data_IF_307718125829
#
_entry.id   IF_307718125829
#
_cell.length_a   1.000
_cell.length_b   1.000
_cell.length_c   1.000
_cell.angle_alpha   90.00
_cell.angle_beta   90.00
_cell.angle_gamma   90.00
#
_symmetry.space_group_name_H-M   'P 1'
#
loop_
_entity.id
_entity.type
_entity.pdbx_description
1 polymer ?
#
# COMPACT_ATOMS: atom_id res chain seq x y z
N UNK A 1 5.49 -10.63 0.55
CA UNK A 1 5.11 -10.76 1.99
C UNK A 1 3.60 -9.49 1.67
N UNK A 2 2.89 -9.64 2.26
CA UNK A 2 1.71 -9.11 2.10
C UNK A 2 1.34 -8.25 3.29
N UNK A 3 1.11 -7.10 3.38
CA UNK A 3 0.41 -6.21 4.51
C UNK A 3 -0.80 -5.42 4.13
N UNK A 4 -1.66 -5.21 5.25
CA UNK A 4 -3.31 -5.41 5.42
C UNK A 4 -3.33 -4.09 5.62
N UNK A 5 -3.73 -2.80 5.58
CA UNK A 5 -4.39 -1.65 5.64
C UNK A 5 -6.15 -1.41 6.30
N UNK A 6 -6.58 -1.17 7.41
CA UNK A 6 -7.64 -1.04 8.29
C UNK A 6 -8.28 0.61 7.65
N UNK A 7 -8.95 0.85 6.73
CA UNK A 7 -9.36 2.10 6.62
C UNK A 7 -10.84 2.82 7.04
N UNK A 8 -10.82 3.51 7.75
CA UNK A 8 -12.06 3.66 8.71
C UNK A 8 -13.07 3.37 7.79
N UNK A 9 -13.09 3.86 6.40
CA UNK A 9 -13.91 5.39 5.74
C UNK A 9 -14.41 4.15 4.57
N UNK A 10 -13.69 2.76 4.58
CA UNK A 10 -14.14 1.44 3.60
C UNK A 10 -14.12 0.04 4.57
N UNK A 11 -15.78 -1.24 4.32
CA UNK A 11 -15.49 -2.01 4.46
C UNK A 11 -14.37 -2.69 3.89
N UNK A 12 -13.91 -2.76 2.87
CA UNK A 12 -12.88 -3.32 2.70
C UNK A 12 -11.13 -3.03 2.53
N UNK A 13 -10.51 -3.49 3.08
CA UNK A 13 -8.91 -3.48 3.57
C UNK A 13 -7.94 -2.87 2.29
N UNK A 14 -7.08 -2.30 2.21
CA UNK A 14 -5.99 -1.91 1.56
C UNK A 14 -5.16 -2.94 1.98
N UNK A 15 -4.67 -3.75 0.75
CA UNK A 15 -4.18 -5.08 0.97
C UNK A 15 -2.50 -4.12 -0.17
N UNK A 16 -1.61 -4.51 0.32
CA UNK A 16 -0.12 -4.25 -0.34
C UNK A 16 0.97 -5.60 -0.29
N UNK A 17 1.23 -6.14 -1.35
CA UNK A 17 1.95 -7.54 -1.74
C UNK A 17 3.46 -6.72 -2.38
N UNK A 18 4.60 -7.01 -1.55
CA UNK A 18 5.67 -6.82 -1.66
C UNK A 18 6.11 -7.74 -2.08
N UNK A 19 6.35 -8.69 -2.81
CA UNK A 19 7.29 -9.91 -3.02
C UNK A 19 8.48 -9.53 -4.15
N UNK A 20 10.12 -8.88 -3.40
CA UNK A 20 11.16 -9.00 -4.03
C UNK A 20 11.84 -9.77 -4.86
N UNK A 21 11.56 -11.40 -4.24
CA UNK A 21 12.44 -12.31 -4.88
C UNK A 21 11.24 -12.55 -6.25
N UNK A 22 10.19 -12.66 -6.87
CA UNK A 22 9.42 -12.51 -7.66
C UNK A 22 9.46 -11.32 -8.77
N UNK A 23 9.74 -10.36 -7.52
CA UNK A 23 9.83 -8.49 -8.55
C UNK A 23 8.52 -8.36 -8.46
N UNK A 24 7.52 -9.11 -7.44
CA UNK A 24 6.03 -8.41 -7.95
C UNK A 24 5.26 -7.81 -6.31
N UNK A 25 5.18 -6.73 -6.96
CA UNK A 25 4.51 -5.24 -5.98
C UNK A 25 3.00 -4.96 -6.36
N UNK A 26 1.83 -5.28 -5.95
CA UNK A 26 0.53 -4.81 -5.95
C UNK A 26 -0.41 -4.26 -4.76
N UNK A 27 -0.93 -3.38 -5.22
CA UNK A 27 -1.78 -2.64 -4.29
C UNK A 27 -3.43 -2.60 -4.72
N UNK A 28 -3.77 -3.85 -3.91
CA UNK A 28 -5.38 -3.68 -3.50
C UNK A 28 -6.20 -2.94 -3.25
N UNK A 29 -7.37 -1.81 -3.30
CA UNK A 29 -7.73 -0.71 -2.37
C UNK A 29 -9.46 -1.43 -2.30
N UNK A 30 -10.01 -0.74 -1.61
CA UNK A 30 -11.59 -0.84 -1.40
C UNK A 30 -12.25 -0.85 -2.28
N UNK A 31 -11.86 0.36 -3.28
CA UNK A 31 -12.36 0.80 -4.44
C UNK A 31 -12.37 -0.85 -5.28
N UNK A 32 -12.29 -1.48 -5.20
CA UNK A 32 -11.59 -3.12 -6.49
C UNK A 32 -10.96 -2.74 -7.15
N UNK A 33 -9.93 -1.47 -7.22
CA UNK A 33 -9.06 -1.30 -7.87
C UNK A 33 -8.05 -1.64 -7.41
N UNK A 34 -7.12 -3.08 -8.33
CA UNK A 34 -5.64 -3.52 -8.28
C UNK A 34 -4.53 -3.49 -9.36
N UNK A 35 -3.81 -2.42 -8.60
CA UNK A 35 -2.65 -2.25 -9.38
C UNK A 35 -1.11 -2.72 -9.16
N UNK A 36 -0.64 -3.53 -10.35
CA UNK A 36 0.41 -4.23 -10.51
C UNK A 36 1.53 -3.12 -10.98
N UNK A 37 2.86 -3.33 -9.61
CA UNK A 37 3.80 -2.49 -10.14
C UNK A 37 4.70 -3.34 -10.48
N UNK A 38 5.61 -3.58 -10.90
CA UNK A 38 7.55 -4.21 -11.33
C UNK A 38 8.61 -3.22 -10.64
N UNK A 39 8.30 -2.11 -10.28
CA UNK A 39 9.00 -1.48 -9.31
C UNK A 39 8.88 -0.79 -7.88
N UNK A 40 9.50 -1.60 -7.02
CA UNK A 40 8.91 -0.88 -5.50
C UNK A 40 8.89 0.61 -5.17
N UNK A 41 9.51 1.35 -5.86
CA UNK A 41 9.60 2.72 -6.18
C UNK A 41 8.27 3.45 -6.58
N UNK A 42 7.67 3.02 -7.95
CA UNK A 42 6.56 2.77 -8.52
C UNK A 42 5.18 2.69 -7.48
N UNK A 43 5.37 1.15 -7.22
CA UNK A 43 4.47 1.74 -5.84
C UNK A 43 4.75 2.08 -4.65
N UNK A 44 5.71 2.94 -4.33
CA UNK A 44 5.66 3.80 -3.51
C UNK A 44 5.58 5.64 -3.86
N UNK A 45 5.20 5.74 -4.61
CA UNK A 45 5.24 6.72 -5.44
C UNK A 45 2.98 6.84 -5.95
N UNK A 46 2.89 6.17 -6.65
CA UNK A 46 1.71 5.78 -6.84
C UNK A 46 0.91 5.43 -4.85
N UNK A 47 1.07 5.52 -4.07
CA UNK A 47 0.71 4.48 -2.81
C UNK A 47 0.76 6.87 -2.10
N UNK A 48 1.23 7.54 -2.05
CA UNK A 48 1.59 8.24 -1.98
C UNK A 48 1.02 9.66 -2.78
N UNK A 49 0.22 9.24 -4.28
CA UNK A 49 -0.43 10.07 -4.80
C UNK A 49 -1.90 9.57 -4.63
N UNK A 50 -2.11 8.13 -4.62
CA UNK A 50 -3.32 7.78 -4.38
C UNK A 50 -4.14 8.05 -2.98
N UNK A 51 -3.09 7.47 -2.26
CA UNK A 51 -3.22 7.44 -0.58
C UNK A 51 -2.80 8.84 -0.16
N UNK A 52 -4.01 8.94 0.67
CA UNK A 52 -3.98 10.76 1.60
C UNK A 52 -4.42 9.89 2.70
N UNK A 53 -3.25 10.30 3.71
CA UNK A 53 -3.52 9.87 5.49
C UNK A 53 -4.53 10.45 5.98
N UNK A 54 -5.69 11.44 4.76
CA UNK A 54 -7.08 11.37 5.13
C UNK A 54 -8.27 10.56 5.24
N UNK A 55 -7.84 9.40 3.94
CA UNK A 55 -8.61 7.89 3.66
C UNK A 55 -8.31 7.56 4.74
N UNK A 56 -7.96 6.99 5.88
CA UNK A 56 -7.07 6.51 6.86
C UNK A 56 -7.95 6.45 8.40
N UNK A 57 -8.32 5.80 9.41
CA UNK A 57 -8.18 5.86 10.79
C UNK A 57 -7.68 7.33 11.36
N UNK A 58 -6.46 6.98 10.64
CA UNK A 58 -5.30 7.96 11.55
C UNK A 58 -3.76 7.86 10.36
N UNK A 59 -3.65 8.81 10.70
CA UNK A 59 -2.00 9.44 9.68
C UNK A 59 -1.05 8.25 10.30
N UNK A 60 -1.00 7.65 11.28
CA UNK A 60 -0.18 6.42 12.08
C UNK A 60 -0.28 5.04 10.97
N UNK A 61 -1.50 5.32 10.68
CA UNK A 61 -1.69 3.80 9.80
C UNK A 61 -0.75 3.95 8.65
N UNK A 62 -1.51 5.16 8.03
CA UNK A 62 -0.74 5.89 6.73
C UNK A 62 1.22 5.51 6.56
N UNK A 63 1.37 6.02 7.67
CA UNK A 63 3.01 5.87 8.08
C UNK A 63 3.17 4.86 8.12
N UNK A 64 2.84 4.05 9.21
CA UNK A 64 3.32 2.54 8.77
C UNK A 64 3.79 2.06 7.93
N UNK A 65 2.71 2.26 7.01
CA UNK A 65 2.43 1.26 5.38
C UNK A 65 3.76 1.69 5.02
N UNK A 66 3.53 2.84 4.76
CA UNK A 66 4.75 3.82 4.38
C UNK A 66 6.01 3.80 4.53
N UNK A 67 6.18 3.15 5.99
CA UNK A 67 7.43 2.80 6.44
C UNK A 67 7.90 0.99 6.25
N UNK A 68 6.39 0.66 6.37
CA UNK A 68 6.87 -1.05 5.95
C UNK A 68 6.85 -1.13 4.30
N UNK A 69 6.67 -0.52 3.76
CA UNK A 69 7.39 -0.47 2.31
C UNK A 69 8.54 0.10 1.90
N UNK A 70 9.09 1.00 2.65
CA UNK A 70 10.37 1.53 2.53
C UNK A 70 11.37 0.48 3.29
N UNK A 71 10.76 0.15 3.84
CA UNK A 71 11.72 -1.44 4.64
C UNK A 71 11.96 -2.49 3.82
N UNK A 72 11.43 -2.32 2.71
CA UNK A 72 10.95 -3.75 1.80
C UNK A 72 11.47 -3.67 0.35
N UNK A 73 11.43 -2.52 0.51
CA UNK A 73 12.97 -1.73 -0.77
C UNK A 73 14.00 -1.56 -0.78
N UNK A 74 14.47 -1.57 0.19
CA UNK A 74 16.19 -1.28 0.94
C UNK A 74 16.73 -2.72 0.79
#
# INVERSE_FOLDING_TARGET
MDYILSSVDSEIPVVLTIDPDNGIYTIRKSDTSGEVFNDPEDLLNWYEKNLEPAHFSSSSEYKKALQWIKDNIH
#
